data_IF_188035073501
#
_entry.id   IF_188035073501
#
_cell.length_a   1.000
_cell.length_b   1.000
_cell.length_c   1.000
_cell.angle_alpha   90.00
_cell.angle_beta   90.00
_cell.angle_gamma   90.00
#
_symmetry.space_group_name_H-M   'P 1'
#
loop_
_entity.id
_entity.type
_entity.pdbx_description
1 polymer ?
#
# COMPACT_ATOMS: atom_id res chain seq x y z
N UNK A 1 -9.14 -2.15 -12.14
CA UNK A 1 -8.54 -3.23 -12.30
C UNK A 1 -7.29 -3.47 -11.55
N UNK A 2 -6.91 -4.71 -10.93
CA UNK A 2 -5.85 -4.92 -9.84
C UNK A 2 -4.43 -4.32 -10.29
N UNK A 3 -4.23 -4.49 -11.92
CA UNK A 3 -3.28 -3.41 -11.89
C UNK A 3 -3.24 -1.79 -12.17
N UNK A 4 -4.19 -1.45 -12.30
CA UNK A 4 -4.45 0.02 -11.78
C UNK A 4 -4.23 0.42 -9.95
N UNK A 5 -5.07 -0.35 -9.12
CA UNK A 5 -4.48 -0.12 -8.16
C UNK A 5 -3.17 -0.56 -7.68
N UNK A 6 -2.12 -1.67 -8.25
CA UNK A 6 -0.85 -1.90 -7.74
C UNK A 6 -0.04 -0.46 -7.83
N UNK A 7 -0.41 0.49 -10.01
CA UNK A 7 0.51 1.23 -9.70
C UNK A 7 -0.16 2.64 -9.19
N UNK A 8 -1.44 2.62 -9.01
CA UNK A 8 -1.88 3.57 -7.45
C UNK A 8 -1.00 3.73 -6.46
N UNK A 9 -1.13 2.21 -5.93
CA UNK A 9 -0.46 2.53 -4.61
C UNK A 9 1.34 2.77 -4.67
N UNK A 10 2.10 2.13 -5.36
CA UNK A 10 3.27 2.51 -6.08
C UNK A 10 3.75 3.90 -5.72
N UNK A 11 3.09 5.01 -6.76
CA UNK A 11 2.57 6.08 -6.83
C UNK A 11 2.60 6.85 -5.94
N UNK A 12 1.67 6.40 -4.83
CA UNK A 12 1.34 7.62 -3.96
C UNK A 12 2.66 7.01 -2.83
N UNK A 13 2.98 5.56 -2.59
CA UNK A 13 4.40 5.57 -1.75
C UNK A 13 5.78 6.15 -2.33
N UNK A 14 6.10 6.39 -3.44
CA UNK A 14 6.72 7.13 -4.05
C UNK A 14 6.55 8.74 -3.98
N UNK A 15 5.65 9.30 -4.16
CA UNK A 15 5.05 10.31 -3.91
C UNK A 15 4.88 10.96 -2.45
N UNK A 16 4.39 10.27 -1.36
CA UNK A 16 4.50 10.58 0.03
C UNK A 16 5.24 10.08 1.15
N UNK A 17 5.55 10.42 1.87
CA UNK A 17 6.46 10.14 2.87
C UNK A 17 5.61 8.79 3.72
N UNK A 18 4.64 8.90 4.26
CA UNK A 18 4.07 7.47 4.84
C UNK A 18 2.26 7.38 5.04
N UNK A 19 2.13 6.05 4.58
CA UNK A 19 0.29 6.30 4.42
C UNK A 19 0.06 5.38 5.63
N UNK A 20 -0.73 4.88 6.05
CA UNK A 20 -1.55 4.21 6.67
C UNK A 20 -2.37 3.12 6.00
N UNK A 21 -2.44 1.59 6.15
CA UNK A 21 -3.16 0.73 5.38
C UNK A 21 -4.54 1.26 5.33
N UNK A 22 -5.12 1.92 6.49
CA UNK A 22 -6.54 2.46 6.61
C UNK A 22 -6.92 3.47 5.58
N UNK A 23 -5.80 4.30 5.63
CA UNK A 23 -5.84 5.79 4.18
C UNK A 23 -5.82 5.08 2.88
N UNK A 24 -5.05 3.92 2.72
CA UNK A 24 -5.02 3.01 1.73
C UNK A 24 -6.13 2.17 1.08
N UNK A 25 -6.99 1.29 1.80
CA UNK A 25 -8.24 0.98 1.80
C UNK A 25 -9.28 2.10 1.94
N UNK A 26 -9.26 2.77 2.60
CA UNK A 26 -10.23 3.96 2.23
C UNK A 26 -10.32 4.64 0.77
N UNK A 27 -8.88 5.12 0.24
CA UNK A 27 -8.76 5.82 -0.82
C UNK A 27 -9.05 4.42 -2.45
N UNK A 28 -8.64 3.50 -2.07
CA UNK A 28 -9.30 2.56 -3.21
C UNK A 28 -10.30 1.39 -2.91
N UNK A 29 -11.27 2.20 -2.32
CA UNK A 29 -12.79 1.32 -1.57
C UNK A 29 -12.52 -0.53 -2.00
N UNK A 30 -11.28 -0.58 -1.07
CA UNK A 30 -11.24 -1.91 -0.66
C UNK A 30 -10.54 -2.18 0.85
N UNK A 31 -11.09 -3.59 1.40
CA UNK A 31 -10.56 -4.01 2.43
C UNK A 31 -9.10 -4.07 2.48
N UNK A 32 -8.71 -3.44 3.82
CA UNK A 32 -7.72 -3.60 4.24
C UNK A 32 -6.51 -4.98 3.89
N UNK A 33 -7.58 -6.02 4.03
CA UNK A 33 -6.80 -7.24 3.27
C UNK A 33 -6.21 -7.33 1.72
N UNK A 34 -7.01 -6.60 1.58
CA UNK A 34 -6.90 -6.58 -0.38
C UNK A 34 -5.50 -5.42 -0.53
N UNK A 35 -5.31 -4.68 0.69
CA UNK A 35 -3.66 -3.94 0.27
C UNK A 35 -2.83 -4.22 1.11
N UNK A 36 -3.21 -5.57 2.32
CA UNK A 36 -1.72 -6.02 2.17
C UNK A 36 -1.35 -7.04 1.15
N UNK A 37 -2.51 -8.19 0.72
CA UNK A 37 -2.22 -8.98 -0.28
C UNK A 37 -1.40 -8.21 -1.72
N UNK A 38 -2.02 -6.76 -1.67
CA UNK A 38 -1.35 -6.00 -2.85
C UNK A 38 0.39 -5.43 -2.86
N UNK A 39 0.63 -4.99 -1.47
CA UNK A 39 1.51 -4.95 -0.92
C UNK A 39 2.93 -5.57 -1.05
N UNK A 40 2.08 -7.27 -0.53
CA UNK A 40 2.80 -8.50 -0.82
C UNK A 40 3.49 -8.93 -2.30
N UNK A 41 2.33 -8.63 -3.30
CA UNK A 41 2.58 -8.80 -4.67
C UNK A 41 3.51 -7.32 -5.33
N UNK A 42 3.39 -6.34 -4.57
CA UNK A 42 4.25 -5.06 -4.63
C UNK A 42 6.13 -6.31 -4.40
N UNK A 43 6.33 -6.34 -3.22
CA UNK A 43 7.21 -7.20 -2.55
C UNK A 43 7.29 -8.33 -3.81
N UNK A 44 6.92 -9.00 -3.60
CA UNK A 44 7.02 -10.28 -4.58
C UNK A 44 7.31 -10.36 -5.85
N UNK A 45 7.60 -8.97 -6.55
CA UNK A 45 7.68 -8.54 -7.63
C UNK A 45 9.31 -7.58 -7.56
N UNK A 46 9.79 -7.50 -6.80
CA UNK A 46 10.84 -6.73 -6.06
C UNK A 46 11.01 -5.61 -6.21
N UNK A 47 9.77 -5.10 -5.56
CA UNK A 47 9.91 -3.67 -5.01
C UNK A 47 9.71 -3.52 -3.38
N UNK A 48 10.84 -3.18 -2.84
CA UNK A 48 11.33 -3.47 -1.27
C UNK A 48 9.77 -2.48 -0.61
N UNK A 49 8.81 -3.37 -0.17
CA UNK A 49 8.02 -2.51 0.99
C UNK A 49 8.54 -2.50 2.72
N UNK A 50 8.02 -1.32 3.00
CA UNK A 50 8.60 -1.31 4.63
C UNK A 50 7.27 -0.75 5.26
N UNK A 51 7.17 -2.02 6.15
CA UNK A 51 6.28 -1.08 7.38
C UNK A 51 6.93 -0.50 8.34
N UNK A 52 5.77 0.26 9.36
CA UNK A 52 6.20 1.19 10.53
C UNK A 52 5.47 1.13 11.00
N UNK A 53 5.61 -0.39 12.23
CA UNK A 53 4.31 -0.37 13.28
C UNK A 53 4.16 0.41 14.27
N UNK A 54 2.69 0.52 14.82
CA UNK A 54 2.57 1.80 15.94
C UNK A 54 1.28 3.30 15.61
N UNK A 55 1.49 4.11 16.55
CA UNK A 55 1.02 5.50 16.19
C UNK A 55 1.36 6.06 15.41
N UNK A 56 0.97 6.47 14.18
CA UNK A 56 1.50 6.86 13.14
C UNK A 56 2.83 6.04 12.61
N UNK A 57 2.51 5.01 12.19
CA UNK A 57 2.86 3.54 11.67
C UNK A 57 2.27 3.91 9.88
N UNK A 58 2.56 3.02 9.40
CA UNK A 58 2.15 3.27 7.91
C UNK A 58 3.18 2.34 6.92
N UNK A 59 3.32 2.14 5.85
CA UNK A 59 3.88 1.77 4.61
C UNK A 59 4.49 3.09 4.15
#
# INVERSE_FOLDING_TARGET
MKIDRLLGILNILVNTGRITIKELAERFEVSKRTVFRDLDALNESGIPIITYSGIGGGV
#
